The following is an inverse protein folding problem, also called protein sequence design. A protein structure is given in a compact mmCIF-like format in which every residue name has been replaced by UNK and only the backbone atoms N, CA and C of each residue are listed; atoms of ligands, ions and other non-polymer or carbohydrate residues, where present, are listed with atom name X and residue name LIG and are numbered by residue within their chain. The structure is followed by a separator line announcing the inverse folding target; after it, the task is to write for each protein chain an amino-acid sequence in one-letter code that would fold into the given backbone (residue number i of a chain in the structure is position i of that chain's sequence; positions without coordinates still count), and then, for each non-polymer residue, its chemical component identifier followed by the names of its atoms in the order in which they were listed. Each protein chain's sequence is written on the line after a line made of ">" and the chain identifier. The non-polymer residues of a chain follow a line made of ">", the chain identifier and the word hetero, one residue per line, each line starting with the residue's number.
data_IF_656352835215
#
_entry.id   IF_656352835215
#
_cell.length_a   1.000
_cell.length_b   1.000
_cell.length_c   1.000
_cell.angle_alpha   90.00
_cell.angle_beta   90.00
_cell.angle_gamma   90.00
#
_symmetry.space_group_name_H-M   'P 1'
#
loop_
_entity.id
_entity.type
_entity.pdbx_description
1 polymer ?
#
# COMPACT_ATOMS: atom_id res chain seq x y z
N UNK A 1 -2.68 6.78 -5.81
CA UNK A 1 -3.00 8.04 -6.19
C UNK A 1 -1.94 9.10 -5.63
N UNK A 2 -0.80 9.14 -3.99
CA UNK A 2 0.10 10.29 -3.61
C UNK A 2 1.72 9.59 -4.08
N UNK A 3 1.38 8.85 -5.05
CA UNK A 3 2.36 7.85 -5.66
C UNK A 3 3.83 6.90 -4.35
N UNK A 4 4.63 7.78 -4.13
CA UNK A 4 5.70 7.20 -3.40
C UNK A 4 5.58 7.89 -1.85
N UNK A 5 4.46 8.49 -1.96
CA UNK A 5 4.42 9.06 -0.68
C UNK A 5 3.64 7.84 0.66
N UNK A 6 4.45 7.86 1.64
CA UNK A 6 4.24 7.06 2.90
C UNK A 6 4.70 5.85 2.56
N UNK A 7 5.23 5.48 1.18
CA UNK A 7 5.63 4.14 0.71
C UNK A 7 5.97 3.01 1.94
N UNK A 8 6.92 3.38 3.02
CA UNK A 8 7.45 2.63 3.61
C UNK A 8 6.42 2.08 4.62
N UNK A 9 5.52 2.87 4.66
CA UNK A 9 4.42 2.90 5.76
C UNK A 9 3.65 1.78 5.14
N UNK A 10 3.17 2.24 4.07
CA UNK A 10 2.04 1.69 3.37
C UNK A 10 2.34 0.36 2.83
N UNK A 11 3.79 -0.05 2.48
CA UNK A 11 3.77 -0.65 1.59
C UNK A 11 3.75 -1.11 0.39
N UNK A 12 3.22 -2.46 -0.11
CA UNK A 12 3.00 -3.34 -1.41
C UNK A 12 2.36 -4.47 -1.69
N UNK A 13 1.78 -4.74 -2.61
CA UNK A 13 1.28 -5.99 -2.89
C UNK A 13 2.26 -6.91 -4.06
N UNK A 14 1.79 -8.17 -4.02
CA UNK A 14 2.70 -8.72 -4.76
C UNK A 14 1.72 -9.06 -6.04
N UNK A 15 2.19 -9.72 -6.58
CA UNK A 15 1.38 -10.00 -8.37
C UNK A 15 0.18 -10.66 -7.88
N UNK A 16 0.01 -11.40 -7.01
CA UNK A 16 -1.25 -12.47 -6.58
C UNK A 16 -2.05 -11.58 -6.01
N UNK A 17 -1.83 -10.07 -5.54
CA UNK A 17 -2.71 -9.48 -5.12
C UNK A 17 -2.84 -9.41 -3.66
N UNK A 18 -1.40 -10.05 -2.77
CA UNK A 18 -1.50 -10.44 -1.31
C UNK A 18 -0.30 -9.08 -1.19
N UNK A 19 -0.67 -8.92 -0.09
CA UNK A 19 0.79 -7.74 0.92
C UNK A 19 1.37 -8.62 0.85
N UNK A 20 2.87 -7.42 0.63
CA UNK A 20 4.02 -8.34 0.61
C UNK A 20 4.98 -7.00 1.73
N UNK A 21 4.82 -6.02 1.72
CA UNK A 21 5.11 -5.21 2.90
C UNK A 21 4.35 -4.28 4.02
N UNK A 22 4.47 -3.70 5.00
CA UNK A 22 3.84 -2.53 5.45
C UNK A 22 3.28 -2.77 6.10
N UNK A 23 1.87 -1.79 6.16
CA UNK A 23 0.42 -2.31 6.40
C UNK A 23 -0.22 -3.19 5.61
N UNK A 24 -0.06 -3.23 4.52
CA UNK A 24 -0.44 -4.20 2.76
C UNK A 24 -0.33 -5.21 3.96
N UNK A 25 1.46 -5.80 4.24
CA UNK A 25 1.06 -7.48 4.62
C UNK A 25 0.67 -7.33 6.34
N UNK A 26 0.94 -6.72 6.67
CA UNK A 26 0.09 -6.52 8.33
C UNK A 26 -1.37 -6.91 8.64
N UNK A 27 -2.38 -5.95 7.13
CA UNK A 27 -3.54 -6.24 7.48
C UNK A 27 -4.07 -6.64 6.16
N UNK A 28 -3.23 -7.79 5.36
CA UNK A 28 -3.80 -8.67 4.57
C UNK A 28 -5.07 -9.26 4.92
N UNK A 29 -5.29 -9.62 5.78
CA UNK A 29 -6.41 -10.40 5.96
C UNK A 29 -7.35 -9.91 5.98
N UNK A 30 -7.78 -8.68 6.29
CA UNK A 30 -8.95 -7.63 6.09
C UNK A 30 -9.06 -6.77 5.29
N UNK A 31 -8.10 -6.20 4.27
CA UNK A 31 -7.99 -5.78 2.90
C UNK A 31 -7.97 -6.89 1.37
N UNK A 32 -8.05 -7.77 1.71
CA UNK A 32 -7.76 -8.98 0.81
C UNK A 32 -9.32 -9.12 0.18
N UNK A 33 -10.19 -9.33 1.12
CA UNK A 33 -11.54 -9.89 1.08
C UNK A 33 -11.72 -11.61 0.40
N UNK A 34 -12.36 -12.12 0.01
CA UNK A 34 -12.36 -13.41 -0.20
C UNK A 34 -12.74 -13.34 -1.83
N UNK A 35 -12.02 -14.17 -2.64
CA UNK A 35 -12.76 -14.67 -4.05
C UNK A 35 -13.91 -15.22 -4.13
N UNK A 36 -14.22 -14.75 -4.99
CA UNK A 36 -15.80 -15.33 -5.56
C UNK A 36 -15.20 -16.68 -6.59
N UNK A 37 -16.48 -17.78 -7.19
CA UNK A 37 -15.90 -18.75 -7.97
C UNK A 37 -17.61 -18.75 -8.80
N UNK A 38 -17.48 -18.31 -10.43
CA UNK A 38 -18.38 -18.50 -11.08
C UNK A 38 -17.93 -20.09 -12.25
N UNK A 39 -18.76 -20.46 -12.50
CA UNK A 39 -19.09 -21.62 -13.94
C UNK A 39 -19.36 -21.29 -15.27
N UNK A 40 -18.35 -21.13 -15.34
CA UNK A 40 -18.53 -20.86 -17.33
C UNK A 40 -18.76 -22.18 -17.83
N UNK A 41 -19.70 -22.54 -19.16
CA UNK A 41 -19.46 -23.37 -19.86
C UNK A 41 -19.18 -22.52 -21.39
N UNK A 42 -18.47 -23.30 -22.17
CA UNK A 42 -17.82 -23.00 -24.14
C UNK A 42 -18.23 -24.19 -24.70
N UNK A 43 -18.70 -24.03 -25.88
CA UNK A 43 -18.63 -25.06 -27.36
C UNK A 43 -17.41 -25.17 -26.89
N UNK A 44 -17.24 -26.43 -27.71
CA UNK A 44 -16.10 -27.19 -28.69
C UNK A 44 -14.88 -25.87 -29.05
N UNK A 45 -15.33 -25.28 -29.74
CA UNK A 45 -15.06 -23.61 -30.22
C UNK A 45 -14.84 -22.45 -29.50
N UNK A 46 -14.85 -23.02 -28.13
CA UNK A 46 -14.20 -21.55 -26.99
C UNK A 46 -15.46 -20.92 -26.84
N UNK A 47 -16.61 -20.93 -27.41
CA UNK A 47 -17.64 -19.60 -27.16
C UNK A 47 -18.66 -20.01 -26.29
N UNK A 48 -18.23 -19.08 -25.30
CA UNK A 48 -19.67 -19.16 -23.65
C UNK A 48 -20.73 -19.28 -24.08
N UNK A 49 -21.40 -20.48 -23.54
CA UNK A 49 -22.65 -20.63 -23.62
C UNK A 49 -23.87 -19.91 -23.46
N UNK A 50 -24.92 -19.35 -23.97
CA UNK A 50 -25.47 -18.23 -23.44
C UNK A 50 -26.74 -19.21 -22.11
N UNK A 51 -26.44 -18.58 -21.03
CA UNK A 51 -27.19 -18.95 -19.85
C UNK A 51 -26.38 -20.62 -19.22
N UNK A 52 -25.09 -21.07 -19.19
CA UNK A 52 -24.46 -21.49 -18.59
C UNK A 52 -23.28 -21.16 -17.65
N UNK A 53 -23.33 -19.68 -17.77
CA UNK A 53 -22.83 -18.73 -16.52
C UNK A 53 -23.84 -19.18 -14.97
N UNK A 54 -23.46 -19.45 -14.25
CA UNK A 54 -23.91 -19.69 -12.53
C UNK A 54 -22.72 -19.24 -11.88
N UNK A 55 -22.95 -17.95 -10.86
CA UNK A 55 -22.55 -17.99 -9.77
C UNK A 55 -22.22 -18.59 -8.58
N UNK A 56 -21.37 -19.28 -8.75
CA UNK A 56 -21.55 -20.83 -7.46
C UNK A 56 -21.08 -19.86 -5.70
N UNK A 57 -20.20 -18.91 -5.91
CA UNK A 57 -19.99 -18.36 -4.67
C UNK A 57 -19.55 -16.76 -5.34
N UNK A 58 -20.45 -15.78 -4.42
CA UNK A 58 -20.22 -14.43 -4.68
C UNK A 58 -18.69 -13.72 -3.96
N UNK A 59 -17.78 -13.01 -4.35
CA UNK A 59 -17.08 -12.39 -4.06
C UNK A 59 -17.33 -11.74 -2.77
N UNK A 60 -16.32 -11.33 -1.97
CA UNK A 60 -16.68 -10.52 -0.91
C UNK A 60 -15.25 -9.82 -1.01
N UNK A 61 -15.60 -8.30 -0.49
CA UNK A 61 -14.89 -7.31 -0.93
C UNK A 61 -13.75 -7.19 0.54
N UNK A 62 -12.78 -6.85 0.47
CA UNK A 62 -11.82 -6.72 1.34
C UNK A 62 -12.30 -5.56 2.57
N UNK A 63 -11.95 -5.00 3.51
CA UNK A 63 -12.08 -3.88 4.58
C UNK A 63 -11.22 -3.04 4.61
N UNK A 64 -11.16 -1.46 4.05
CA UNK A 64 -10.45 -0.40 4.07
C UNK A 64 -9.42 -0.30 5.17
N UNK A 65 -8.62 0.61 5.08
CA UNK A 65 -8.38 0.71 6.42
C UNK A 65 -7.69 2.56 6.31
N UNK A 66 -8.57 2.78 7.42
CA UNK A 66 -8.28 4.33 7.55
C UNK A 66 -6.86 4.43 8.83
N UNK A 67 -6.20 5.47 8.16
CA UNK A 67 -4.56 5.62 8.94
C UNK A 67 -4.96 7.00 9.87
N UNK A 68 -3.91 7.54 10.30
CA UNK A 68 -3.68 8.73 11.51
C UNK A 68 -3.05 9.48 10.69
N UNK A 69 -2.35 8.87 9.35
CA UNK A 69 -1.26 9.73 9.17
C UNK A 69 -2.41 10.68 8.18
N UNK A 70 -1.56 12.26 8.16
CA UNK A 70 -1.77 12.93 7.49
C UNK A 70 -1.25 13.38 6.35
N UNK A 71 -1.92 13.51 5.11
CA UNK A 71 -0.95 13.55 4.26
C UNK A 71 -0.09 14.64 3.89
N UNK A 72 -0.74 16.37 4.15
CA UNK A 72 -0.26 17.39 4.29
C UNK A 72 1.21 17.65 5.13
N UNK A 73 1.09 16.95 6.20
CA UNK A 73 2.21 16.42 7.36
C UNK A 73 3.45 15.59 6.69
N UNK A 74 2.71 14.54 6.68
CA UNK A 74 3.50 13.41 5.88
C UNK A 74 4.61 14.31 4.87
N UNK A 75 3.59 14.73 3.86
CA UNK A 75 4.68 15.55 2.89
C UNK A 75 5.67 16.13 2.99
N UNK A 76 5.56 17.05 4.05
CA UNK A 76 5.99 17.85 4.34
C UNK A 76 7.51 17.40 5.23
N UNK A 77 6.84 16.43 6.28
CA UNK A 77 7.99 15.23 6.89
C UNK A 77 9.37 14.82 5.70
N UNK A 78 8.37 14.26 4.88
CA UNK A 78 9.80 13.30 3.73
C UNK A 78 10.06 14.11 2.85
N UNK A 79 9.68 15.19 2.86
CA UNK A 79 10.90 17.01 2.40
C UNK A 79 11.75 17.59 2.87
N UNK A 80 11.58 17.58 4.24
CA UNK A 80 12.36 18.08 5.08
C UNK A 80 13.46 16.78 5.43
N UNK A 81 12.99 15.95 5.95
CA UNK A 81 14.12 15.01 6.35
C UNK A 81 14.89 14.68 4.87
N UNK A 82 14.40 15.11 3.57
CA UNK A 82 14.77 14.41 2.03
C UNK A 82 16.27 15.71 1.94
N UNK A 83 15.89 17.13 1.96
CA UNK A 83 16.73 18.02 2.35
C UNK A 83 17.89 18.08 3.23
N UNK A 84 17.65 17.72 4.83
CA UNK A 84 18.57 17.65 5.60
C UNK A 84 19.24 16.22 5.31
N UNK A 85 19.25 15.22 4.85
CA UNK A 85 19.88 14.12 4.51
C UNK A 85 20.96 14.64 3.12
N UNK A 86 20.18 15.36 2.37
CA UNK A 86 21.37 15.95 1.15
C UNK A 86 22.20 17.02 1.66
N UNK A 87 22.13 17.93 3.02
CA UNK A 87 22.17 18.93 3.40
C UNK A 87 24.35 18.10 4.76
N UNK A 88 23.54 17.18 4.75
CA UNK A 88 24.30 16.61 6.14
C UNK A 88 25.01 15.24 5.03
N UNK A 89 24.72 15.07 4.14
CA UNK A 89 25.52 13.75 3.10
C UNK A 89 25.05 12.19 4.21
N UNK A 90 24.09 12.00 4.65
CA UNK A 90 23.87 11.35 5.45
C UNK A 90 23.43 10.03 4.97
N UNK A 91 23.66 9.03 5.30
CA UNK A 91 23.56 7.16 4.18
C UNK A 91 21.98 7.08 4.48
N UNK A 92 21.39 7.97 5.46
CA UNK A 92 19.51 7.40 5.54
C UNK A 92 19.22 8.59 6.88
N UNK A 93 18.08 8.39 7.14
CA UNK A 93 17.31 8.76 8.49
C UNK A 93 15.87 8.63 8.44
N UNK A 94 15.22 8.27 9.11
CA UNK A 94 13.76 8.76 9.87
C UNK A 94 13.48 9.80 10.33
N UNK A 95 11.89 10.30 10.57
CA UNK A 95 11.57 11.41 11.00
C UNK A 95 9.97 10.90 11.16
N UNK A 96 9.61 11.09 12.47
CA UNK A 96 7.85 10.48 13.11
C UNK A 96 7.11 12.03 13.69
N UNK A 97 6.38 12.08 12.82
CA UNK A 97 5.38 12.84 13.80
C UNK A 97 4.13 12.70 14.44
N UNK A 98 4.14 13.06 15.78
CA UNK A 98 2.73 12.57 16.34
C UNK A 98 2.23 13.50 17.19
N UNK A 99 0.96 13.10 17.43
CA UNK A 99 -0.28 13.81 18.34
C UNK A 99 0.15 13.38 19.70
N UNK A 100 1.18 14.21 20.73
CA UNK A 100 1.07 14.18 22.10
C UNK A 100 0.09 13.75 23.14
N UNK A 101 -0.83 14.20 22.92
CA UNK A 101 -2.43 13.41 23.59
C UNK A 101 -2.67 12.55 23.27
N UNK A 102 -2.87 12.35 22.30
CA UNK A 102 -3.68 10.77 21.49
C UNK A 102 -2.47 9.56 21.34
N UNK A 103 -1.02 10.02 21.00
CA UNK A 103 -0.46 8.90 20.49
C UNK A 103 -0.33 8.40 19.36
N UNK A 104 -1.48 9.44 18.24
CA UNK A 104 -1.29 9.05 17.26
C UNK A 104 -0.33 9.44 16.33
N UNK A 105 0.12 8.39 15.49
CA UNK A 105 1.45 8.71 14.37
C UNK A 105 0.70 9.88 12.61
N UNK A 106 1.02 10.92 12.92
CA UNK A 106 0.46 11.49 12.23
C UNK A 106 1.69 11.58 11.15
N UNK A 107 2.65 11.64 11.16
CA UNK A 107 3.42 11.40 9.93
C UNK A 107 4.54 10.37 10.29
N UNK A 108 5.43 9.94 9.44
CA UNK A 108 6.40 8.70 9.99
C UNK A 108 7.63 8.50 8.10
N UNK A 109 8.01 8.66 7.84
CA UNK A 109 9.52 9.27 7.09
C UNK A 109 10.62 8.46 7.05
N UNK A 110 10.94 7.55 6.52
CA UNK A 110 12.48 6.71 6.22
C UNK A 110 12.78 6.73 5.34
N UNK A 111 13.61 7.01 4.99
CA UNK A 111 14.59 7.68 3.93
C UNK A 111 16.00 6.97 3.98
N UNK A 112 16.59 6.52 2.89
CA UNK A 112 18.25 6.26 2.94
C UNK A 112 18.64 7.08 1.43
N UNK A 113 19.74 7.17 1.51
CA UNK A 113 20.99 7.78 0.51
C UNK A 113 21.27 6.62 -0.77
N UNK A 114 20.15 6.59 -1.95
CA UNK A 114 20.67 5.78 -2.66
C UNK A 114 21.66 5.84 -3.63
N UNK A 115 23.16 4.61 -3.37
CA UNK A 115 24.43 5.19 -4.09
C UNK A 115 24.67 6.05 -5.62
N UNK A 116 23.37 5.76 -5.91
CA UNK A 116 22.48 6.67 -7.52
C UNK A 116 22.53 8.29 -7.64
N UNK A 117 23.16 8.82 -6.13
CA UNK A 117 23.28 10.37 -5.91
C UNK A 117 24.24 10.84 -5.88
N UNK A 118 26.02 10.56 -6.29
CA UNK A 118 26.87 11.10 -6.57
C UNK A 118 27.05 11.61 -7.70
N UNK A 119 27.41 12.97 -7.89
CA UNK A 119 27.64 13.63 -9.29
C UNK A 119 28.42 12.99 -9.55
#
# INVERSE_FOLDING_TARGET
>A
PAGSLAQPVIGTVNWKGQGAAGLEYQYNSLLSGHPGWKSVSYTPDGVPLLGGNRILTSAVNGTGLELTIDEPLQYATEEALASELQKQRATGGTAIVMDVHTGAVLAMASLTASPKLAP
#
